data_IF_834910691421
#
_entry.id   IF_834910691421
#
_cell.length_a   1.000
_cell.length_b   1.000
_cell.length_c   1.000
_cell.angle_alpha   90.00
_cell.angle_beta   90.00
_cell.angle_gamma   90.00
#
_symmetry.space_group_name_H-M   'P 1'
#
loop_
_entity.id
_entity.type
_entity.pdbx_description
1 polymer ?
#
# COMPACT_ATOMS: atom_id res chain seq x y z
N UNK A 1 3.24 33.18 44.78
CA UNK A 1 2.42 33.77 43.74
C UNK A 1 3.11 34.09 42.60
N UNK A 2 2.73 34.32 41.43
CA UNK A 2 3.79 34.54 40.43
C UNK A 2 2.05 34.73 39.12
N UNK A 3 1.72 36.05 39.05
CA UNK A 3 1.37 36.77 38.06
C UNK A 3 1.97 37.16 37.33
N UNK A 4 2.29 37.26 35.97
CA UNK A 4 1.65 37.47 34.86
C UNK A 4 2.61 37.32 33.67
N UNK A 5 2.12 36.49 32.75
CA UNK A 5 1.71 37.62 30.89
C UNK A 5 1.21 37.18 29.92
N UNK A 6 0.15 37.40 29.13
CA UNK A 6 -0.80 36.95 28.16
C UNK A 6 -0.52 36.62 27.52
N UNK A 7 -0.35 34.85 26.48
CA UNK A 7 0.26 35.22 25.08
C UNK A 7 -0.93 34.77 24.55
N UNK A 8 -1.92 35.74 23.69
CA UNK A 8 -2.71 35.64 22.57
C UNK A 8 -2.89 34.26 22.01
N UNK A 9 -4.34 33.85 22.27
CA UNK A 9 -4.66 32.96 21.70
C UNK A 9 -5.16 32.90 20.60
N UNK A 10 -3.65 32.71 19.57
CA UNK A 10 -4.13 33.41 18.59
C UNK A 10 -5.22 31.84 18.23
N UNK A 11 -6.46 32.77 17.40
CA UNK A 11 -7.20 30.97 16.88
C UNK A 11 -6.27 30.18 16.22
N UNK A 12 -6.40 29.41 16.76
CA UNK A 12 -6.14 27.70 15.70
C UNK A 12 -6.69 27.89 14.55
N UNK A 13 -6.18 28.34 13.98
CA UNK A 13 -7.38 28.03 12.39
C UNK A 13 -7.16 26.60 12.04
N UNK A 14 -8.44 25.98 11.89
CA UNK A 14 -8.30 24.62 12.03
C UNK A 14 -7.84 24.32 10.32
N UNK A 15 -6.77 23.24 10.54
CA UNK A 15 -5.96 22.99 9.20
C UNK A 15 -7.06 21.66 8.64
N UNK A 16 -7.42 21.89 7.52
CA UNK A 16 -8.77 20.48 6.65
C UNK A 16 -7.57 20.28 5.97
N UNK A 17 -7.42 18.80 5.68
CA UNK A 17 -7.36 18.06 4.54
C UNK A 17 -8.57 17.80 3.30
N UNK A 18 -8.46 18.42 2.68
CA UNK A 18 -9.43 18.19 1.22
C UNK A 18 -9.67 16.96 0.61
N UNK A 19 -8.38 16.08 0.51
CA UNK A 19 -8.32 14.78 -0.17
C UNK A 19 -9.07 13.56 0.51
N UNK A 20 -9.28 14.21 2.46
CA UNK A 20 -9.39 13.07 3.64
C UNK A 20 -10.95 13.98 4.13
N UNK A 21 -11.81 15.24 3.82
CA UNK A 21 -12.73 15.58 4.15
C UNK A 21 -12.69 15.67 5.50
N UNK A 22 -11.48 16.13 6.75
CA UNK A 22 -11.27 15.72 7.81
C UNK A 22 -10.91 17.62 8.36
N UNK A 23 -11.39 18.09 9.69
CA UNK A 23 -10.80 19.26 9.78
C UNK A 23 -9.77 18.63 11.33
N UNK A 24 -8.84 19.63 11.17
CA UNK A 24 -8.00 19.54 12.91
C UNK A 24 -7.91 20.73 13.46
N UNK A 25 -7.84 20.50 14.72
CA UNK A 25 -8.13 21.89 15.67
C UNK A 25 -6.64 22.02 15.70
N UNK A 26 -5.56 21.32 15.62
CA UNK A 26 -4.16 21.91 15.51
C UNK A 26 -3.21 21.37 14.44
N UNK A 27 -1.93 22.15 14.38
CA UNK A 27 -1.02 21.29 13.29
C UNK A 27 -0.49 20.06 13.29
N UNK A 28 -0.31 20.10 14.53
CA UNK A 28 0.20 18.82 15.21
C UNK A 28 -0.75 17.20 14.92
N UNK A 29 -2.13 17.71 14.88
CA UNK A 29 -3.05 16.29 14.36
C UNK A 29 -3.06 16.43 13.57
N UNK A 30 -3.23 17.83 12.96
CA UNK A 30 -2.74 17.34 11.09
C UNK A 30 -1.47 16.47 10.81
N UNK A 31 -0.09 17.05 11.04
CA UNK A 31 0.85 16.12 11.07
C UNK A 31 0.73 14.69 11.31
N UNK A 32 0.03 14.54 12.05
CA UNK A 32 -0.27 12.90 12.34
C UNK A 32 -1.20 12.42 11.01
N UNK A 33 -2.29 12.68 11.35
CA UNK A 33 -3.43 12.37 9.69
C UNK A 33 -2.62 12.80 8.12
N UNK A 34 -1.30 13.48 8.07
CA UNK A 34 -1.01 13.06 7.20
C UNK A 34 0.02 11.94 7.17
N UNK A 35 -0.13 11.14 8.14
CA UNK A 35 1.04 9.98 8.37
C UNK A 35 -0.05 8.76 8.27
N UNK A 36 -1.39 9.18 8.30
CA UNK A 36 -2.34 7.88 8.81
C UNK A 36 -2.69 7.32 7.57
N UNK A 37 -2.89 5.81 7.59
CA UNK A 37 -3.32 5.34 6.48
C UNK A 37 -4.53 5.67 5.54
N UNK A 38 -5.42 6.03 6.48
CA UNK A 38 -6.99 6.89 5.44
C UNK A 38 -5.79 8.00 4.33
N UNK A 39 -5.12 9.02 4.99
CA UNK A 39 -4.27 9.78 4.00
C UNK A 39 -3.52 9.27 2.90
N UNK A 40 -2.64 8.20 3.33
CA UNK A 40 -1.81 7.23 3.14
C UNK A 40 -2.69 7.14 1.32
N UNK A 41 -3.97 6.37 1.87
CA UNK A 41 -4.63 5.78 0.70
C UNK A 41 -5.06 6.39 -0.30
N UNK A 42 -6.24 7.30 0.29
CA UNK A 42 -6.46 8.49 -0.55
C UNK A 42 -5.97 9.33 -1.60
N UNK A 43 -4.49 9.94 -1.14
CA UNK A 43 -3.83 9.99 -2.06
C UNK A 43 -2.97 9.06 -2.55
N UNK A 44 -3.50 7.27 -2.78
CA UNK A 44 -2.68 6.78 -3.52
C UNK A 44 -3.10 7.01 -4.81
N UNK A 45 -1.68 7.19 -6.15
CA UNK A 45 -2.24 7.45 -7.43
C UNK A 45 -2.21 6.03 -8.06
N UNK A 46 -3.65 6.54 -8.91
CA UNK A 46 -3.95 5.17 -9.72
C UNK A 46 -2.86 5.07 -10.65
N UNK A 47 -1.57 3.96 -10.98
CA UNK A 47 -0.58 3.88 -12.22
C UNK A 47 -1.12 3.16 -12.95
N UNK A 48 -1.90 1.91 -13.15
CA UNK A 48 -2.31 0.81 -14.01
C UNK A 48 -4.10 0.17 -12.95
N UNK A 49 -4.79 -0.89 -14.25
CA UNK A 49 -5.89 -1.14 -13.08
C UNK A 49 -5.31 -2.45 -12.39
N UNK A 50 -5.67 -1.86 -11.21
CA UNK A 50 -5.51 -3.42 -10.16
C UNK A 50 -4.17 -2.60 -9.45
N UNK A 51 -3.06 -1.68 -9.84
CA UNK A 51 -1.83 -1.16 -8.93
C UNK A 51 -1.87 0.38 -8.78
N UNK A 52 -1.50 0.37 -7.42
CA UNK A 52 -1.83 1.81 -7.11
C UNK A 52 -0.55 2.49 -6.76
N UNK A 53 -0.09 3.29 -6.15
CA UNK A 53 1.06 3.95 -5.78
C UNK A 53 0.83 4.89 -4.83
N UNK A 54 1.26 4.91 -3.59
CA UNK A 54 0.76 5.21 -1.99
C UNK A 54 2.41 6.62 -2.44
N UNK A 55 1.47 7.80 -2.49
CA UNK A 55 2.25 9.47 -2.34
C UNK A 55 3.41 8.78 -1.35
N UNK A 56 4.82 9.63 -1.64
CA UNK A 56 5.70 9.55 -1.00
C UNK A 56 6.34 10.82 -0.46
N UNK A 57 6.91 10.59 0.87
CA UNK A 57 7.22 12.34 1.19
C UNK A 57 8.65 12.23 0.88
N UNK A 58 9.31 11.76 -0.20
CA UNK A 58 10.85 11.02 -0.07
C UNK A 58 11.30 11.24 -1.42
N UNK A 59 11.18 12.16 -2.76
CA UNK A 59 11.56 12.54 -3.80
C UNK A 59 10.96 11.15 -4.88
N UNK A 60 9.62 10.63 -3.98
CA UNK A 60 9.61 9.12 -4.61
C UNK A 60 10.42 8.14 -4.54
N UNK A 61 11.56 8.08 -3.69
CA UNK A 61 12.27 7.57 -3.47
C UNK A 61 11.68 6.38 -2.78
N UNK A 62 10.75 6.18 -1.85
CA UNK A 62 10.15 5.13 -1.38
C UNK A 62 8.74 4.53 -2.13
N UNK A 63 8.62 3.93 -2.29
CA UNK A 63 7.18 3.54 -2.61
C UNK A 63 6.72 2.26 -2.31
N UNK A 64 4.98 2.55 -2.13
CA UNK A 64 4.30 1.46 -1.85
C UNK A 64 3.83 0.77 -3.19
N UNK A 65 3.85 -0.37 -3.60
CA UNK A 65 2.95 -0.64 -4.67
C UNK A 65 1.53 -1.17 -4.13
N UNK A 66 0.56 -0.85 -4.34
CA UNK A 66 -0.37 -1.57 -3.70
C UNK A 66 -1.35 -2.64 -4.94
N UNK A 67 -1.16 -3.56 -4.95
CA UNK A 67 -2.35 -4.62 -5.98
C UNK A 67 -3.32 -4.81 -5.22
N UNK A 68 -4.28 -4.37 -5.69
CA UNK A 68 -5.94 -4.98 -5.30
C UNK A 68 -6.48 -5.89 -6.26
N UNK A 69 -6.79 -7.12 -5.81
CA UNK A 69 -7.26 -8.24 -6.78
C UNK A 69 -8.59 -7.70 -7.16
N UNK A 70 -8.79 -8.41 -8.55
CA UNK A 70 -9.92 -7.72 -9.45
C UNK A 70 -10.75 -8.91 -9.37
N UNK A 71 -10.94 -10.20 -8.48
CA UNK A 71 -11.81 -10.84 -8.50
C UNK A 71 -11.04 -12.10 -9.38
N UNK A 72 -9.70 -12.71 -9.28
CA UNK A 72 -8.98 -13.64 -9.93
C UNK A 72 -8.90 -14.83 -8.83
N UNK A 73 -9.79 -15.92 -9.76
CA UNK A 73 -9.74 -17.17 -8.85
C UNK A 73 -8.47 -17.56 -7.94
N UNK A 74 -7.41 -17.51 -7.95
CA UNK A 74 -6.51 -17.10 -7.04
C UNK A 74 -5.12 -16.15 -6.78
N UNK A 75 -5.11 -15.84 -5.58
CA UNK A 75 -3.80 -15.10 -5.43
C UNK A 75 -2.44 -15.43 -6.24
N UNK A 76 -1.93 -16.88 -6.85
CA UNK A 76 -0.90 -16.64 -7.51
C UNK A 76 -1.37 -16.11 -8.69
N UNK A 77 -2.74 -16.53 -9.25
CA UNK A 77 -2.82 -15.81 -11.05
C UNK A 77 -3.08 -14.65 -10.95
N UNK A 78 -3.25 -13.86 -9.86
CA UNK A 78 -3.92 -12.29 -9.45
C UNK A 78 -1.95 -12.30 -9.48
N UNK A 79 -0.96 -12.46 -8.90
CA UNK A 79 0.16 -11.81 -8.90
C UNK A 79 0.79 -11.86 -10.30
N UNK A 80 0.99 -12.87 -11.07
CA UNK A 80 1.63 -13.53 -11.78
C UNK A 80 1.30 -12.32 -13.06
N UNK A 81 -0.57 -12.04 -13.09
CA UNK A 81 -1.02 -11.10 -14.12
C UNK A 81 -0.68 -9.82 -13.93
N UNK A 82 -0.47 -9.34 -12.94
CA UNK A 82 0.32 -7.94 -12.10
C UNK A 82 2.14 -7.94 -12.58
N UNK A 83 2.53 -8.69 -12.38
CA UNK A 83 4.25 -9.04 -12.56
C UNK A 83 5.10 -8.42 -13.68
N UNK A 84 4.35 -8.36 -14.99
CA UNK A 84 5.10 -7.45 -15.88
C UNK A 84 4.72 -5.94 -15.62
N UNK A 85 3.13 -5.24 -14.90
CA UNK A 85 3.17 -4.30 -14.79
C UNK A 85 4.14 -3.32 -13.96
N UNK A 86 3.78 -4.47 -12.79
CA UNK A 86 5.22 -3.95 -11.82
C UNK A 86 6.58 -3.92 -11.94
N UNK A 87 7.05 -4.99 -12.75
CA UNK A 87 8.23 -4.95 -12.60
C UNK A 87 8.66 -3.71 -13.69
N UNK A 88 7.87 -3.55 -15.11
CA UNK A 88 8.02 -2.35 -15.68
C UNK A 88 8.37 -1.28 -14.67
N UNK A 89 7.26 -0.42 -14.08
CA UNK A 89 7.13 0.44 -13.21
C UNK A 89 8.18 0.53 -11.97
N UNK A 90 8.68 -0.71 -11.64
CA UNK A 90 10.14 -0.81 -10.87
C UNK A 90 11.15 -0.55 -11.09
N UNK A 91 11.35 -0.47 -12.74
CA UNK A 91 12.61 -0.47 -13.64
C UNK A 91 12.59 1.16 -13.99
N UNK A 92 11.10 1.82 -14.85
CA UNK A 92 11.00 2.88 -14.82
C UNK A 92 11.11 4.21 -13.85
N UNK A 93 10.99 3.28 -12.47
CA UNK A 93 11.15 4.47 -11.74
C UNK A 93 12.77 4.18 -11.15
N UNK A 94 13.50 3.37 -11.21
CA UNK A 94 14.65 2.82 -11.20
C UNK A 94 15.58 3.94 -12.38
N UNK A 95 15.41 3.57 -13.37
CA UNK A 95 16.03 4.58 -14.91
C UNK A 95 16.10 6.27 -14.00
N UNK A 96 14.99 6.68 -13.64
CA UNK A 96 14.90 8.19 -13.08
C UNK A 96 15.61 8.55 -11.84
N UNK A 97 15.92 7.94 -11.06
CA UNK A 97 16.11 8.01 -9.50
C UNK A 97 17.51 7.18 -8.79
N UNK A 98 17.88 5.92 -9.81
CA UNK A 98 19.12 5.36 -9.47
C UNK A 98 19.05 4.10 -8.46
N UNK A 99 17.72 4.39 -7.52
CA UNK A 99 17.45 3.75 -6.53
C UNK A 99 15.81 3.83 -6.45
N UNK A 100 15.10 3.00 -5.62
CA UNK A 100 14.18 2.62 -5.19
C UNK A 100 14.21 1.75 -3.91
N UNK A 101 13.74 2.03 -2.55
CA UNK A 101 13.03 1.69 -1.45
C UNK A 101 11.34 1.27 -1.85
N UNK A 102 11.44 -0.09 -2.17
CA UNK A 102 9.77 -0.43 -2.09
C UNK A 102 9.24 -1.41 -1.46
N UNK A 103 8.25 -1.89 -1.30
CA UNK A 103 7.09 -2.19 -0.72
C UNK A 103 5.86 -2.95 -1.59
N UNK A 104 5.43 -4.43 -1.43
CA UNK A 104 4.48 -4.24 -1.74
C UNK A 104 3.56 -5.02 -1.32
N UNK A 105 1.94 -4.50 -1.08
CA UNK A 105 0.96 -4.58 -0.74
C UNK A 105 0.08 -5.03 -1.21
N UNK A 106 -0.48 -6.20 -0.66
CA UNK A 106 -2.08 -6.93 -1.66
C UNK A 106 -2.82 -6.83 -1.10
N UNK A 107 -3.93 -5.91 -1.09
CA UNK A 107 -5.52 -6.03 -0.61
C UNK A 107 -6.03 -7.11 -1.61
N UNK A 108 -6.69 -8.04 -0.53
CA UNK A 108 -8.07 -8.82 -1.39
C UNK A 108 -8.91 -9.45 -0.31
N UNK A 109 -10.11 -9.99 -0.58
CA UNK A 109 -11.65 -10.06 0.33
C UNK A 109 -11.47 -11.45 0.54
N UNK A 110 -11.69 -11.96 1.65
CA UNK A 110 -11.58 -13.35 2.20
C UNK A 110 -12.86 -13.52 3.25
N UNK A 111 -13.54 -14.14 2.82
CA UNK A 111 -14.71 -14.91 3.27
C UNK A 111 -15.01 -15.95 4.15
N UNK A 112 -15.09 -16.31 5.37
CA UNK A 112 -15.52 -17.05 5.65
C UNK A 112 -16.84 -17.63 6.75
N UNK A 113 -17.26 -18.55 6.66
CA UNK A 113 -18.81 -19.31 7.27
C UNK A 113 -18.27 -19.64 8.63
N UNK A 114 -19.64 -18.22 9.59
CA UNK A 114 -19.79 -18.86 10.99
C UNK A 114 -21.34 -19.12 11.29
N UNK A 115 -21.52 -19.91 11.52
CA UNK A 115 -22.93 -20.35 11.98
C UNK A 115 -23.83 -20.12 10.87
N UNK A 116 -23.61 -20.59 9.73
CA UNK A 116 -23.90 -20.30 8.15
C UNK A 116 -24.56 -19.00 7.84
N UNK A 117 -23.55 -17.96 8.41
CA UNK A 117 -23.32 -16.24 8.13
C UNK A 117 -22.02 -16.39 7.42
N UNK A 118 -22.03 -15.73 6.21
CA UNK A 118 -21.19 -15.35 5.67
C UNK A 118 -20.60 -14.05 5.74
N UNK A 119 -19.21 -14.09 6.41
CA UNK A 119 -18.37 -13.32 6.93
C UNK A 119 -17.58 -12.62 5.83
N UNK A 120 -17.79 -11.40 4.98
CA UNK A 120 -16.67 -11.16 4.20
C UNK A 120 -15.35 -9.79 4.64
N UNK A 121 -14.15 -10.24 4.54
CA UNK A 121 -13.25 -8.97 5.51
C UNK A 121 -12.49 -8.89 3.92
N UNK A 122 -12.12 -7.32 4.36
CA UNK A 122 -10.75 -7.10 3.56
C UNK A 122 -9.52 -7.16 4.37
N UNK A 123 -9.00 -7.79 3.72
CA UNK A 123 -7.83 -8.14 4.38
C UNK A 123 -5.87 -7.21 3.47
N UNK A 124 -4.68 -7.50 4.50
CA UNK A 124 -3.64 -6.65 3.78
C UNK A 124 -2.80 -7.37 4.09
N UNK A 125 -1.74 -7.90 2.77
CA UNK A 125 -0.34 -8.24 3.13
C UNK A 125 0.62 -7.86 2.99
N UNK A 126 1.54 -7.47 3.56
CA UNK A 126 2.72 -6.76 2.69
C UNK A 126 4.17 -7.03 2.83
N UNK A 127 5.34 -6.64 2.21
CA UNK A 127 6.79 -6.91 2.43
C UNK A 127 7.02 -6.61 3.49
N UNK A 128 8.55 -6.79 3.83
CA UNK A 128 9.40 -5.48 4.37
C UNK A 128 9.76 -4.76 2.90
N UNK A 129 10.28 -2.92 3.25
CA UNK A 129 10.83 -2.79 2.24
C UNK A 129 11.96 -3.35 1.61
N UNK A 130 12.32 -3.23 0.41
CA UNK A 130 13.36 -3.57 -0.36
C UNK A 130 14.44 -2.71 -0.69
N UNK A 131 15.52 -2.45 -0.66
CA UNK A 131 16.00 -1.19 -1.51
C UNK A 131 16.79 -2.20 -2.88
N UNK A 132 16.34 -1.26 -3.79
CA UNK A 132 16.71 -1.71 -5.31
C UNK A 132 17.35 -0.72 -5.80
N UNK A 133 18.62 -0.87 -6.21
CA UNK A 133 19.39 0.09 -7.33
C UNK A 133 19.72 -0.12 -8.69
N UNK A 134 20.26 0.78 -9.40
CA UNK A 134 20.22 0.68 -11.33
C UNK A 134 21.50 -0.74 -10.89
N UNK A 135 21.94 -0.98 -10.18
CA UNK A 135 23.33 -2.12 -10.36
C UNK A 135 22.79 -3.19 -10.32
N UNK A 136 21.25 -3.64 -9.72
CA UNK A 136 21.11 -4.41 -9.18
C UNK A 136 19.81 -5.16 -10.25
N UNK A 137 19.18 -3.64 -10.87
CA UNK A 137 17.90 -3.94 -11.84
C UNK A 137 18.13 -3.39 -13.12
N UNK A 138 19.42 -3.47 -13.97
CA UNK A 138 19.83 -2.96 -15.03
C UNK A 138 20.95 -3.89 -15.64
N UNK A 139 21.44 -5.12 -14.48
CA UNK A 139 22.42 -5.96 -15.17
C UNK A 139 21.27 -6.45 -16.07
N UNK A 140 20.47 -7.47 -16.09
CA UNK A 140 19.55 -7.76 -16.69
C UNK A 140 17.78 -7.96 -16.74
N UNK A 141 17.00 -8.46 -17.58
CA UNK A 141 15.40 -8.49 -17.59
C UNK A 141 15.33 -9.60 -16.39
N UNK A 142 16.04 -10.62 -15.89
CA UNK A 142 16.07 -11.70 -14.75
C UNK A 142 15.67 -11.57 -13.80
N UNK A 143 16.80 -10.46 -13.64
CA UNK A 143 17.14 -9.37 -11.88
C UNK A 143 15.55 -8.50 -11.65
N UNK A 144 14.72 -8.25 -12.24
CA UNK A 144 13.75 -7.55 -12.68
C UNK A 144 12.68 -8.23 -11.82
N UNK A 145 12.63 -9.29 -13.02
CA UNK A 145 11.64 -10.74 -12.74
C UNK A 145 12.05 -11.24 -10.84
N UNK A 146 13.10 -11.28 -10.76
CA UNK A 146 13.84 -12.06 -9.25
C UNK A 146 13.43 -11.36 -8.43
N UNK A 147 13.41 -10.10 -8.33
CA UNK A 147 12.91 -8.93 -6.98
C UNK A 147 11.84 -9.27 -7.04
N UNK A 148 10.56 -8.97 -8.06
CA UNK A 148 8.97 -8.98 -8.24
C UNK A 148 8.95 -10.66 -7.62
N UNK A 149 9.31 -11.76 -7.98
CA UNK A 149 8.79 -13.00 -7.35
C UNK A 149 9.49 -13.20 -6.27
N UNK A 150 10.36 -13.26 -5.48
CA UNK A 150 10.72 -12.69 -4.06
C UNK A 150 9.58 -11.91 -3.34
N UNK A 151 9.14 -11.03 -3.44
CA UNK A 151 7.83 -10.10 -3.17
C UNK A 151 6.74 -10.47 -3.34
N UNK A 152 6.40 -11.24 -4.08
CA UNK A 152 5.27 -11.91 -4.81
C UNK A 152 5.07 -13.49 -3.61
N UNK A 153 6.48 -14.20 -3.30
CA UNK A 153 6.38 -14.79 -2.58
C UNK A 153 5.98 -15.05 -1.26
N UNK A 154 6.71 -13.52 -0.86
CA UNK A 154 6.41 -13.34 0.72
C UNK A 154 4.86 -12.89 0.69
N UNK A 155 4.12 -12.32 0.04
CA UNK A 155 2.57 -12.03 -0.18
C UNK A 155 1.60 -13.38 -0.34
N UNK A 156 2.02 -14.16 -1.09
CA UNK A 156 1.57 -15.42 -0.85
C UNK A 156 1.84 -16.33 0.42
N UNK A 157 2.60 -16.48 0.74
CA UNK A 157 2.96 -17.01 1.65
C UNK A 157 2.13 -16.75 3.08
N UNK A 158 2.37 -15.45 3.39
CA UNK A 158 1.22 -14.69 4.06
C UNK A 158 0.02 -14.74 4.25
N UNK A 159 -0.68 -14.63 3.22
CA UNK A 159 -1.86 -15.13 2.34
C UNK A 159 -2.73 -16.39 2.80
N UNK A 160 -1.59 -17.87 2.65
CA UNK A 160 -1.72 -19.16 2.59
C UNK A 160 -1.70 -19.22 3.91
N UNK A 161 -0.68 -18.67 5.22
CA UNK A 161 -0.92 -18.82 6.30
C UNK A 161 -1.86 -18.20 6.95
N UNK A 162 -2.40 -17.49 6.45
CA UNK A 162 -3.98 -16.98 7.30
C UNK A 162 -5.30 -17.20 6.60
N UNK A 163 -5.05 -17.99 5.09
CA UNK A 163 -6.68 -19.40 4.70
C UNK A 163 -6.50 -20.20 5.91
N UNK A 164 -5.35 -20.91 5.79
CA UNK A 164 -4.92 -22.05 6.98
C UNK A 164 -5.59 -21.68 8.28
N UNK A 165 -4.75 -20.28 9.24
CA UNK A 165 -5.31 -20.27 10.26
C UNK A 165 -6.88 -19.90 10.83
N UNK A 166 -7.50 -19.08 9.49
CA UNK A 166 -8.77 -18.44 9.77
C UNK A 166 -9.79 -19.28 8.82
N UNK A 167 -9.18 -20.67 8.23
CA UNK A 167 -10.60 -21.22 7.77
C UNK A 167 -11.16 -20.35 6.46
N UNK A 168 -10.26 -19.57 5.95
CA UNK A 168 -10.92 -18.37 5.33
C UNK A 168 -10.48 -18.44 4.15
N UNK A 169 -11.94 -18.39 2.51
CA UNK A 169 -11.45 -19.07 1.27
C UNK A 169 -11.29 -17.07 1.05
N UNK A 170 -10.41 -17.48 0.22
CA UNK A 170 -10.58 -15.85 -0.91
C UNK A 170 -11.58 -15.90 -1.59
N UNK A 171 -12.37 -14.79 -1.36
CA UNK A 171 -13.82 -14.25 -2.31
C UNK A 171 -14.07 -13.30 -3.14
N UNK A 172 -13.86 -13.99 -4.68
CA UNK A 172 -14.07 -13.16 -5.62
C UNK A 172 -15.25 -12.39 -5.62
N UNK A 173 -14.50 -11.00 -5.41
CA UNK A 173 -15.66 -9.79 -5.79
C UNK A 173 -16.53 -10.16 -7.63
N UNK A 174 -17.28 -10.81 -7.86
CA UNK A 174 -17.50 -10.12 -8.95
C UNK A 174 -18.32 -9.26 -9.40
N UNK A 175 -17.74 -8.10 -9.92
CA UNK A 175 -18.75 -7.28 -10.65
C UNK A 175 -19.54 -7.60 -10.85
N UNK A 176 -21.22 -7.64 -10.74
CA UNK A 176 -22.56 -7.34 -11.16
C UNK A 176 -22.71 -5.80 -11.83
#
# INVERSE_FOLDING_TARGET
MCQEIPTKRKHLEDVASTCCNLSFSCRRQYRGHLRSQLHVSNNAQVLEEGIYKTASSFKNRIATYRITDSGKADISTFLESVKLKTCKLIHDTILQLNSLKLQLELFAYYTKFINDEELIQLKSFNTKYVVVTESTVLENVYDQLAVYDQLADIIKNKSDEFQEKDSAEIKMLNDN
#
